data_IF_709999457832
#
_entry.id   IF_709999457832
#
_cell.length_a   1.000
_cell.length_b   1.000
_cell.length_c   1.000
_cell.angle_alpha   90.00
_cell.angle_beta   90.00
_cell.angle_gamma   90.00
#
_symmetry.space_group_name_H-M   'P 1'
#
loop_
_entity.id
_entity.type
_entity.pdbx_description
1 polymer ?
2 water ?
#
# COMPACT_ATOMS: atom_id res chain seq x y z
C UNK A 1 16.87 -8.84 -32.37
N UNK A 2 15.63 -9.22 -32.00
CA UNK A 2 14.78 -8.33 -31.22
C UNK A 2 15.10 -8.36 -29.73
N UNK A 3 14.62 -7.32 -29.05
CA UNK A 3 14.82 -7.19 -27.59
C UNK A 3 14.15 -8.37 -26.90
N UNK A 4 14.60 -8.60 -25.68
CA UNK A 4 14.02 -9.63 -24.85
C UNK A 4 12.63 -9.26 -24.34
N UNK A 5 12.02 -10.19 -23.60
CA UNK A 5 10.68 -9.95 -23.06
C UNK A 5 10.70 -8.90 -21.95
N UNK A 6 9.53 -8.38 -21.61
CA UNK A 6 9.38 -7.42 -20.50
C UNK A 6 9.81 -8.12 -19.23
N UNK A 7 10.25 -7.31 -18.27
CA UNK A 7 10.62 -7.83 -16.98
C UNK A 7 9.43 -8.25 -16.15
N UNK A 8 9.69 -8.84 -14.98
CA UNK A 8 8.64 -9.17 -14.02
C UNK A 8 7.89 -7.92 -13.51
N UNK A 9 6.70 -8.10 -12.98
CA UNK A 9 6.02 -7.02 -12.26
C UNK A 9 6.94 -6.55 -11.15
N UNK A 10 6.79 -5.29 -10.78
CA UNK A 10 7.51 -4.76 -9.64
C UNK A 10 7.08 -5.30 -8.29
N UNK A 11 7.82 -4.91 -7.25
CA UNK A 11 7.44 -5.24 -5.87
C UNK A 11 6.08 -4.67 -5.51
N UNK A 12 5.46 -5.28 -4.52
CA UNK A 12 4.24 -4.76 -3.96
C UNK A 12 4.49 -3.42 -3.27
N UNK A 13 3.46 -2.56 -3.24
CA UNK A 13 3.61 -1.24 -2.67
C UNK A 13 3.62 -1.21 -1.16
N UNK A 14 3.77 0.00 -0.66
CA UNK A 14 3.81 0.31 0.77
C UNK A 14 2.45 0.06 1.46
N UNK A 15 2.47 -0.38 2.70
CA UNK A 15 1.23 -0.52 3.48
C UNK A 15 0.50 0.82 3.51
N UNK A 16 -0.83 0.75 3.52
CA UNK A 16 -1.63 1.96 3.50
C UNK A 16 -1.51 2.78 4.75
N UNK A 17 -1.98 4.04 4.70
CA UNK A 17 -1.95 4.85 5.90
C UNK A 17 -2.86 4.32 7.00
N UNK A 18 -2.58 4.67 8.24
CA UNK A 18 -3.54 4.42 9.34
C UNK A 18 -4.89 5.01 9.00
N UNK A 19 -5.96 4.35 9.45
CA UNK A 19 -7.26 4.96 9.40
C UNK A 19 -7.41 6.14 10.35
N UNK A 20 -8.57 6.79 10.31
CA UNK A 20 -8.86 7.92 11.19
C UNK A 20 -9.10 7.46 12.61
N UNK A 21 -9.00 8.38 13.57
CA UNK A 21 -9.40 8.07 14.95
C UNK A 21 -10.79 7.42 15.01
N UNK A 22 -10.98 6.56 16.00
CA UNK A 22 -12.27 5.94 16.22
C UNK A 22 -13.31 6.91 16.75
N UNK A 23 -14.54 6.42 16.89
CA UNK A 23 -15.62 7.25 17.41
C UNK A 23 -15.40 7.67 18.85
N UNK A 24 -16.07 8.73 19.26
CA UNK A 24 -16.12 9.11 20.68
C UNK A 24 -16.61 7.97 21.55
N UNK A 25 -16.13 7.99 22.78
CA UNK A 25 -16.55 7.00 23.76
C UNK A 25 -17.92 7.50 24.26
N UNK A 26 -18.66 6.60 24.89
C UNK B 1 19.42 -8.45 -27.29
N UNK B 2 19.06 -7.16 -27.38
CA UNK B 2 19.14 -6.24 -26.24
C UNK B 2 18.22 -6.66 -25.10
N UNK B 3 18.43 -6.11 -23.91
CA UNK B 3 17.50 -6.41 -22.81
C UNK B 3 16.11 -5.92 -23.15
N UNK B 4 15.09 -6.63 -22.66
CA UNK B 4 13.73 -6.15 -22.77
C UNK B 4 13.45 -4.94 -21.90
N UNK B 5 12.23 -4.44 -21.99
CA UNK B 5 11.85 -3.27 -21.21
C UNK B 5 11.41 -3.65 -19.80
N UNK B 6 11.23 -2.64 -18.97
CA UNK B 6 10.81 -2.87 -17.58
C UNK B 6 9.45 -3.54 -17.57
N UNK B 7 9.25 -4.34 -16.53
CA UNK B 7 7.96 -4.93 -16.28
C UNK B 7 6.93 -3.92 -15.82
N UNK B 8 5.68 -4.36 -15.65
CA UNK B 8 4.62 -3.48 -15.15
C UNK B 8 4.86 -3.05 -13.70
N UNK B 9 4.25 -1.95 -13.30
CA UNK B 9 4.24 -1.55 -11.88
C UNK B 9 3.73 -2.71 -11.05
N UNK B 10 4.30 -2.85 -9.86
CA UNK B 10 3.88 -3.85 -8.89
C UNK B 10 2.46 -3.66 -8.36
N UNK B 11 1.97 -4.67 -7.64
CA UNK B 11 0.62 -4.56 -7.08
C UNK B 11 0.54 -3.46 -6.02
N UNK B 12 -0.68 -2.98 -5.83
CA UNK B 12 -0.97 -2.03 -4.78
C UNK B 12 -0.68 -2.67 -3.43
N UNK B 13 -0.19 -1.85 -2.51
CA UNK B 13 0.10 -2.29 -1.16
C UNK B 13 -1.14 -2.74 -0.42
N UNK B 14 -0.92 -3.30 0.76
CA UNK B 14 -2.02 -3.81 1.55
C UNK B 14 -2.71 -2.67 2.29
N UNK B 15 -3.95 -2.88 2.70
CA UNK B 15 -4.66 -1.85 3.48
C UNK B 15 -3.91 -1.53 4.75
N UNK B 16 -4.02 -0.25 5.12
CA UNK B 16 -3.38 0.24 6.30
C UNK B 16 -4.05 -0.28 7.56
N UNK B 17 -3.41 -0.02 8.69
CA UNK B 17 -3.96 -0.47 9.97
C UNK B 17 -5.15 0.37 10.44
N UNK B 18 -5.88 -0.15 11.41
CA UNK B 18 -6.92 0.63 12.09
C UNK B 18 -6.29 1.89 12.66
N UNK B 19 -7.07 2.95 12.67
CA UNK B 19 -6.66 4.17 13.33
C UNK B 19 -6.50 4.04 14.83
N UNK B 20 -6.05 5.12 15.47
CA UNK B 20 -5.97 5.13 16.92
C UNK B 20 -7.35 5.20 17.52
N UNK B 21 -7.43 4.96 18.81
CA UNK B 21 -8.70 5.07 19.54
C UNK B 21 -9.21 6.50 19.42
N UNK B 22 -10.51 6.66 19.57
CA UNK B 22 -11.07 8.01 19.65
C UNK B 22 -10.44 8.79 20.80
N UNK B 23 -10.37 10.13 20.68
CA UNK B 23 -9.65 10.94 21.66
C UNK B 23 -10.35 11.01 23.02
N UNK B 24 -9.58 11.19 24.09
CA UNK B 24 -10.16 11.32 25.44
C UNK B 24 -11.02 12.57 25.40
N UNK B 25 -12.21 12.48 25.96
CA UNK B 25 -13.14 13.62 25.97
C UNK B 25 -13.76 13.77 24.56
N UNK B 26 -14.48 14.86 24.35
C UNK C 1 17.05 -11.33 -24.16
N UNK C 2 17.79 -10.85 -23.13
CA UNK C 2 17.39 -11.20 -21.77
C UNK C 2 16.15 -10.42 -21.37
N UNK C 3 15.43 -10.90 -20.37
CA UNK C 3 14.25 -10.19 -19.88
C UNK C 3 14.66 -8.83 -19.35
N UNK C 4 13.73 -7.89 -19.43
CA UNK C 4 13.96 -6.58 -18.86
C UNK C 4 13.95 -6.61 -17.33
N UNK C 5 14.22 -5.46 -16.72
CA UNK C 5 14.17 -5.28 -15.27
C UNK C 5 12.78 -5.46 -14.67
N UNK C 6 12.73 -5.79 -13.39
CA UNK C 6 11.46 -5.78 -12.66
C UNK C 6 10.91 -4.36 -12.77
N UNK C 7 9.59 -4.29 -12.83
CA UNK C 7 8.89 -3.03 -12.82
C UNK C 7 9.06 -2.23 -11.55
N UNK C 8 8.53 -1.02 -11.56
CA UNK C 8 8.60 -0.19 -10.37
C UNK C 8 7.72 -0.72 -9.26
N UNK C 9 8.01 -0.30 -8.03
CA UNK C 9 7.13 -0.63 -6.89
C UNK C 9 5.71 -0.18 -7.19
N UNK C 10 4.77 -0.96 -6.69
CA UNK C 10 3.39 -0.56 -6.75
C UNK C 10 3.04 0.63 -5.85
N UNK C 11 1.81 1.08 -6.01
CA UNK C 11 1.33 2.22 -5.23
C UNK C 11 1.01 1.84 -3.79
N UNK C 12 0.89 2.86 -2.97
CA UNK C 12 0.57 2.68 -1.57
C UNK C 12 -0.84 2.10 -1.40
N UNK C 13 -0.98 1.26 -0.39
CA UNK C 13 -2.27 0.67 -0.06
C UNK C 13 -3.34 1.65 0.39
N UNK C 14 -4.54 1.12 0.63
CA UNK C 14 -5.68 1.94 0.96
C UNK C 14 -5.63 2.35 2.43
N UNK C 15 -6.25 3.47 2.77
CA UNK C 15 -6.33 3.89 4.17
C UNK C 15 -7.01 2.81 4.99
N UNK C 16 -6.54 2.60 6.21
CA UNK C 16 -7.10 1.58 7.07
C UNK C 16 -8.44 1.95 7.68
N UNK C 17 -9.05 0.99 8.37
CA UNK C 17 -10.30 1.24 9.05
C UNK C 17 -10.22 2.32 10.14
N UNK C 18 -11.32 2.94 10.51
CA UNK C 18 -11.38 3.78 11.71
C UNK C 18 -10.90 2.97 12.91
N UNK C 19 -10.29 3.68 13.85
CA UNK C 19 -9.93 3.10 15.13
C UNK C 19 -11.09 2.73 16.00
N UNK C 20 -10.79 2.14 17.16
CA UNK C 20 -11.87 1.75 18.07
C UNK C 20 -12.40 2.94 18.86
N UNK C 21 -13.54 2.77 19.49
CA UNK C 21 -14.13 3.88 20.25
C UNK C 21 -13.17 4.40 21.31
N UNK C 22 -13.24 5.71 21.55
CA UNK C 22 -12.49 6.35 22.61
C UNK C 22 -13.05 6.06 23.99
N UNK C 23 -12.40 6.59 25.02
CA UNK C 23 -12.84 6.30 26.38
C UNK C 23 -14.18 6.95 26.72
N UNK C 24 -14.87 6.39 27.70
CA UNK C 24 -16.20 6.88 28.11
C UNK C 24 -16.02 8.30 28.62
N UNK C 25 -16.98 9.14 28.30
CA UNK C 25 -16.86 10.57 28.60
C UNK C 25 -16.99 11.32 27.25
N UNK C 26 -16.25 12.42 27.13
#
# INVERSE_FOLDING_TARGET
XPPGPPGPPGPKGEPGPPGPPGPPGX
XPPGPPGPPGPKGEPGPPGPPGPPGX
XPPGPPGPPGPKGEPGPPGPPGPPGX
#
